data_IF_341557865586
#
_entry.id   IF_341557865586
#
_cell.length_a   1.000
_cell.length_b   1.000
_cell.length_c   1.000
_cell.angle_alpha   90.00
_cell.angle_beta   90.00
_cell.angle_gamma   90.00
#
_symmetry.space_group_name_H-M   'P 1'
#
loop_
_entity.id
_entity.type
_entity.pdbx_description
1 polymer ?
#
# COMPACT_ATOMS: atom_id res chain seq x y z
N UNK A 1 68.84 14.55 -12.39
CA UNK A 1 67.74 15.09 -13.47
C UNK A 1 66.82 13.96 -13.65
N UNK A 2 67.46 13.06 -14.02
CA UNK A 2 66.82 11.54 -14.34
C UNK A 2 65.75 10.95 -13.47
N UNK A 3 66.11 10.94 -12.23
CA UNK A 3 65.43 10.45 -11.20
C UNK A 3 64.38 11.24 -10.44
N UNK A 4 64.21 12.48 -10.58
CA UNK A 4 63.53 13.83 -10.32
C UNK A 4 62.35 13.68 -11.60
N UNK A 5 62.32 13.53 -12.85
CA UNK A 5 61.76 13.13 -13.77
C UNK A 5 60.97 12.24 -13.61
N UNK A 6 61.27 10.77 -13.00
CA UNK A 6 60.75 9.26 -12.64
C UNK A 6 59.80 9.69 -11.76
N UNK A 7 60.06 10.52 -10.70
CA UNK A 7 59.44 10.66 -9.68
C UNK A 7 58.26 11.83 -10.09
N UNK A 8 58.55 12.49 -10.70
CA UNK A 8 56.97 13.38 -11.20
C UNK A 8 56.31 12.29 -12.70
N UNK A 9 56.55 11.79 -13.14
CA UNK A 9 55.88 10.52 -14.29
C UNK A 9 55.04 9.84 -13.09
N UNK A 10 55.22 9.50 -11.82
CA UNK A 10 55.03 8.33 -11.05
C UNK A 10 54.17 9.14 -10.50
N UNK A 11 54.43 10.30 -10.59
CA UNK A 11 53.28 11.00 -9.43
C UNK A 11 51.46 11.50 -10.12
N UNK A 12 52.04 12.16 -11.81
CA UNK A 12 51.00 12.09 -12.62
C UNK A 12 50.32 10.94 -12.65
N UNK A 13 50.72 10.01 -13.17
CA UNK A 13 50.01 8.75 -13.30
C UNK A 13 49.54 8.20 -12.20
N UNK A 14 49.89 8.34 -10.94
CA UNK A 14 49.10 8.14 -9.53
C UNK A 14 47.74 9.11 -9.20
N UNK A 15 47.95 10.43 -9.91
CA UNK A 15 46.85 11.41 -9.82
C UNK A 15 45.83 11.02 -10.85
N UNK A 16 46.41 10.73 -11.90
CA UNK A 16 45.45 10.18 -13.43
C UNK A 16 44.42 9.37 -12.80
N UNK A 17 45.55 8.41 -11.89
CA UNK A 17 44.43 6.68 -11.49
C UNK A 17 43.45 7.34 -10.79
N UNK A 18 43.56 7.81 -9.48
CA UNK A 18 42.75 8.54 -8.39
C UNK A 18 41.61 8.93 -8.74
N UNK A 19 42.27 10.07 -10.70
CA UNK A 19 40.77 10.87 -11.32
C UNK A 19 40.07 9.79 -11.35
N UNK A 20 40.11 8.99 -12.20
CA UNK A 20 39.44 7.86 -13.25
C UNK A 20 38.74 6.95 -11.55
N UNK A 21 39.70 6.90 -10.59
CA UNK A 21 38.85 5.91 -9.90
C UNK A 21 37.98 6.84 -9.33
N UNK A 22 38.00 7.59 -8.85
CA UNK A 22 36.87 8.89 -8.24
C UNK A 22 35.77 9.38 -9.29
N UNK A 23 35.82 9.60 -10.44
CA UNK A 23 35.10 9.54 -11.89
C UNK A 23 34.26 8.20 -11.83
N UNK A 24 34.87 6.80 -11.95
CA UNK A 24 34.02 5.62 -12.24
C UNK A 24 33.45 5.29 -10.71
N UNK A 25 34.17 5.70 -9.38
CA UNK A 25 33.19 5.51 -8.12
C UNK A 25 31.84 6.65 -8.50
N UNK A 26 31.96 8.00 -8.54
CA UNK A 26 30.52 8.39 -8.41
C UNK A 26 30.13 8.14 -9.97
N UNK A 27 30.42 8.18 -11.08
CA UNK A 27 29.12 7.31 -12.33
C UNK A 27 28.16 5.93 -11.47
N UNK A 28 28.92 5.68 -10.88
CA UNK A 28 28.54 3.93 -9.85
C UNK A 28 27.61 4.44 -8.88
N UNK A 29 28.42 5.25 -8.02
CA UNK A 29 27.21 5.90 -7.10
C UNK A 29 25.71 6.40 -7.50
N UNK A 30 25.89 7.50 -9.04
CA UNK A 30 24.61 7.79 -9.48
C UNK A 30 24.37 7.04 -10.41
N UNK A 31 24.71 5.72 -11.29
CA UNK A 31 23.94 4.70 -11.65
C UNK A 31 23.08 3.87 -10.79
N UNK A 32 24.17 3.80 -9.13
CA UNK A 32 22.81 3.14 -8.06
C UNK A 32 22.03 3.89 -7.51
N UNK A 33 21.62 5.30 -7.58
CA UNK A 33 21.15 6.34 -6.61
C UNK A 33 19.83 6.40 -8.08
N UNK A 34 20.20 6.25 -9.38
CA UNK A 34 18.89 6.63 -10.02
C UNK A 34 18.13 4.81 -10.25
N UNK A 35 18.72 3.64 -10.55
CA UNK A 35 18.10 2.72 -10.33
C UNK A 35 17.28 2.56 -9.07
N UNK A 36 17.89 2.40 -7.80
CA UNK A 36 17.17 2.97 -6.80
C UNK A 36 15.29 3.60 -6.92
N UNK A 37 16.01 5.51 -7.55
CA UNK A 37 15.11 5.63 -7.40
C UNK A 37 13.85 5.43 -8.63
N UNK A 38 14.23 4.77 -9.51
CA UNK A 38 13.55 4.17 -10.91
C UNK A 38 12.67 2.89 -10.16
N UNK A 39 13.31 2.02 -9.46
CA UNK A 39 12.44 0.73 -8.54
C UNK A 39 11.70 1.68 -7.83
N UNK A 40 11.55 2.71 -6.85
CA UNK A 40 11.02 2.86 -5.92
C UNK A 40 9.39 3.73 -6.62
N UNK A 41 9.93 4.63 -8.10
CA UNK A 41 8.68 4.96 -8.55
C UNK A 41 8.05 3.58 -9.16
N UNK A 42 8.60 2.82 -9.74
CA UNK A 42 7.86 1.86 -10.60
C UNK A 42 7.11 1.29 -9.54
N UNK A 43 7.44 0.99 -7.95
CA UNK A 43 6.47 0.18 -6.62
C UNK A 43 5.55 1.39 -6.37
N UNK A 44 5.76 2.32 -6.20
CA UNK A 44 4.80 3.62 -6.12
C UNK A 44 3.61 3.30 -7.13
N UNK A 45 4.16 3.22 -8.79
CA UNK A 45 3.13 2.95 -9.37
C UNK A 45 2.66 1.59 -9.33
N UNK A 46 3.12 0.59 -9.22
CA UNK A 46 2.53 -0.78 -9.31
C UNK A 46 1.19 -0.68 -7.80
N UNK A 47 1.93 0.18 -6.89
CA UNK A 47 0.69 0.32 -5.70
C UNK A 47 -0.79 1.16 -6.34
N UNK A 48 -0.15 2.47 -7.09
CA UNK A 48 -1.14 3.07 -7.30
C UNK A 48 -2.37 2.42 -8.23
N UNK A 49 -1.63 1.36 -9.29
CA UNK A 49 -2.51 1.00 -10.21
C UNK A 49 -3.60 -0.31 -9.63
N UNK A 50 -3.05 -1.30 -8.70
CA UNK A 50 -3.84 -1.72 -7.72
C UNK A 50 -4.65 -1.25 -7.24
N UNK A 51 -4.13 -0.05 -6.28
CA UNK A 51 -5.81 0.74 -5.56
C UNK A 51 -6.85 1.33 -6.80
N UNK A 52 -6.13 1.53 -7.93
CA UNK A 52 -7.57 2.38 -9.37
C UNK A 52 -8.21 0.62 -9.12
N UNK A 53 -7.37 -0.38 -9.93
CA UNK A 53 -8.10 -1.56 -10.16
C UNK A 53 -9.16 -2.08 -8.86
N UNK A 54 -8.61 -2.30 -7.50
CA UNK A 54 -9.32 -2.64 -6.30
C UNK A 54 -10.93 -1.72 -6.36
N UNK A 55 -10.32 -0.41 -6.58
CA UNK A 55 -11.79 0.62 -6.39
C UNK A 55 -12.70 0.60 -7.57
N UNK A 56 -12.16 -0.22 -8.50
CA UNK A 56 -13.09 -0.37 -10.15
C UNK A 56 -13.75 -1.98 -9.85
N UNK A 57 -13.05 -3.10 -9.31
CA UNK A 57 -13.80 -3.96 -8.94
C UNK A 57 -15.17 -3.84 -7.72
N UNK A 58 -15.06 -2.82 -7.54
CA UNK A 58 -16.38 -2.82 -6.02
C UNK A 58 -17.88 -2.67 -6.53
N UNK A 59 -18.51 -3.63 -6.25
CA UNK A 59 -19.68 -3.31 -6.99
C UNK A 59 -20.50 -1.97 -6.71
N UNK A 60 -21.38 -1.25 -8.13
CA UNK A 60 -22.46 -0.16 -7.58
C UNK A 60 -22.78 0.03 -6.55
N UNK A 61 -22.60 1.40 -5.90
CA UNK A 61 -23.73 1.48 -4.66
C UNK A 61 -25.38 1.30 -4.76
N UNK A 62 -26.10 0.48 -4.34
CA UNK A 62 -27.52 -0.14 -4.58
C UNK A 62 -28.28 1.06 -4.09
N UNK A 63 -29.29 1.39 -4.51
CA UNK A 63 -30.30 2.48 -4.33
C UNK A 63 -30.77 2.27 -2.78
N UNK A 64 -30.80 3.58 -2.27
CA UNK A 64 -31.11 4.09 -0.92
C UNK A 64 -32.68 3.37 -0.69
N UNK A 65 -32.65 2.05 0.37
CA UNK A 65 -34.25 1.63 0.89
C UNK A 65 -34.61 0.46 -0.51
N UNK A 66 -33.26 -0.05 -1.19
CA UNK A 66 -33.27 -1.52 -1.32
C UNK A 66 -33.31 -2.29 -0.32
N UNK A 67 -33.65 -3.66 -0.45
CA UNK A 67 -33.78 -5.09 0.56
C UNK A 67 -32.83 -5.61 0.61
N UNK A 68 -31.77 -5.40 -0.64
CA UNK A 68 -30.49 -6.20 -0.83
C UNK A 68 -29.35 -5.19 -0.38
N UNK A 69 -29.77 -4.18 0.34
CA UNK A 69 -28.33 -3.49 0.76
C UNK A 69 -28.25 -2.82 1.91
N UNK A 70 -26.87 -3.31 2.22
CA UNK A 70 -26.32 -3.09 3.79
C UNK A 70 -25.51 -1.80 3.31
N UNK A 71 -25.68 -0.52 4.55
CA UNK A 71 -24.96 0.49 5.01
C UNK A 71 -23.85 -0.22 5.54
N UNK A 72 -22.48 0.15 5.56
CA UNK A 72 -21.51 -0.18 5.76
C UNK A 72 -21.14 1.29 6.35
N UNK A 73 -20.50 1.53 7.51
CA UNK A 73 -19.77 2.75 8.00
C UNK A 73 -18.54 1.97 8.65
N UNK A 74 -17.68 2.65 8.12
CA UNK A 74 -15.97 2.24 8.76
C UNK A 74 -15.64 3.35 9.43
N UNK A 75 -15.17 3.20 10.49
CA UNK A 75 -14.32 3.87 11.23
C UNK A 75 -12.52 3.85 11.24
N UNK A 76 -12.02 4.76 11.07
CA UNK A 76 -10.60 4.32 10.36
C UNK A 76 -9.53 5.07 11.68
N UNK A 77 -8.14 4.26 11.36
CA UNK A 77 -7.66 4.84 13.17
C UNK A 77 -7.27 6.33 13.24
N UNK A 78 -7.28 7.07 12.16
CA UNK A 78 -6.93 8.44 11.86
C UNK A 78 -8.28 9.39 12.21
N UNK A 79 -9.72 8.49 12.85
CA UNK A 79 -10.94 9.53 12.70
C UNK A 79 -11.54 9.60 11.57
N UNK A 80 -11.01 9.34 10.68
CA UNK A 80 -12.08 9.08 9.46
C UNK A 80 -12.51 7.87 9.17
N UNK A 81 -13.91 8.35 8.72
CA UNK A 81 -15.43 7.42 8.69
C UNK A 81 -15.81 7.95 7.02
N UNK A 82 -15.86 6.76 7.10
CA UNK A 82 -16.06 6.19 5.58
C UNK A 82 -17.70 5.41 5.33
N UNK A 83 -19.06 6.14 4.73
CA UNK A 83 -19.67 5.53 4.24
C UNK A 83 -20.19 5.17 3.23
N UNK A 84 -20.28 4.03 2.93
CA UNK A 84 -21.02 3.45 1.96
C UNK A 84 -22.25 2.36 2.03
N UNK A 85 -22.93 2.11 0.55
CA UNK A 85 -23.82 0.68 0.74
C UNK A 85 -23.20 -0.09 0.00
N UNK A 86 -23.45 -1.70 0.12
CA UNK A 86 -22.99 -2.85 -0.31
C UNK A 86 -24.32 -3.54 -0.83
N UNK A 87 -24.00 -4.34 -2.01
CA UNK A 87 -25.31 -5.20 -2.02
C UNK A 87 -25.01 -6.21 -0.64
N UNK A 88 -26.27 -7.02 -0.17
CA UNK A 88 -25.82 -8.24 0.90
C UNK A 88 -25.26 -8.97 0.41
N UNK A 89 -25.54 -9.78 -0.96
CA UNK A 89 -24.64 -10.66 -1.26
C UNK A 89 -23.02 -10.54 -1.15
N UNK A 90 -22.77 -9.08 -1.28
CA UNK A 90 -21.53 -8.64 -1.23
C UNK A 90 -20.26 -9.67 -0.55
N UNK A 91 -19.18 -10.07 -0.52
CA UNK A 91 -17.88 -10.09 -0.10
C UNK A 91 -17.63 -9.17 1.25
N UNK A 92 -17.31 -9.79 2.27
CA UNK A 92 -16.46 -8.69 3.28
C UNK A 92 -15.14 -8.53 2.35
N UNK A 93 -14.77 -9.43 2.03
CA UNK A 93 -13.39 -8.39 1.04
C UNK A 93 -13.59 -7.78 0.57
N UNK A 94 -15.20 -7.12 -0.42
CA UNK A 94 -14.92 -5.64 -0.81
C UNK A 94 -14.93 -4.63 -0.02
N UNK A 95 -15.11 -4.74 1.26
CA UNK A 95 -15.24 -3.58 2.33
C UNK A 95 -13.61 -3.59 2.58
N UNK A 96 -12.92 -4.71 2.27
CA UNK A 96 -11.31 -4.16 2.55
C UNK A 96 -10.82 -3.68 1.68
N UNK A 97 -11.11 -4.00 0.76
CA UNK A 97 -10.64 -3.28 -0.66
C UNK A 97 -11.21 -2.39 -1.21
N UNK A 98 -12.42 -1.65 -0.78
CA UNK A 98 -13.05 -0.18 -0.37
C UNK A 98 -12.32 0.56 0.57
N UNK A 99 -11.88 0.14 1.73
CA UNK A 99 -11.04 0.91 2.42
C UNK A 99 -9.42 0.93 2.32
N UNK A 100 -9.04 -0.46 1.52
CA UNK A 100 -7.58 0.18 1.16
C UNK A 100 -7.24 0.90 0.07
N UNK A 101 -8.70 0.91 -1.30
CA UNK A 101 -8.74 2.21 -1.95
C UNK A 101 -8.97 2.94 -1.90
N UNK A 102 -9.57 3.83 -0.89
CA UNK A 102 -10.12 5.09 0.10
C UNK A 102 -8.89 5.96 0.92
N UNK A 103 -7.99 4.33 1.91
CA UNK A 103 -7.24 5.50 2.84
C UNK A 103 -5.91 4.54 2.20
N UNK A 104 -4.71 5.06 1.74
CA UNK A 104 -3.71 4.58 1.39
C UNK A 104 -2.55 4.47 2.61
N UNK A 105 -3.13 5.01 3.75
CA UNK A 105 -1.73 4.35 5.13
C UNK A 105 -2.07 3.51 5.47
N UNK A 106 -3.40 2.92 5.35
CA UNK A 106 -3.94 2.03 6.62
C UNK A 106 -3.62 0.36 5.32
N UNK A 107 -2.72 0.09 6.16
CA UNK A 107 -2.05 -1.57 5.77
C UNK A 107 -2.95 -3.03 7.14
N UNK A 108 -2.87 -4.17 6.93
CA UNK A 108 -2.54 -4.89 7.58
C UNK A 108 -3.65 -4.86 8.70
N UNK A 109 -4.87 -4.67 8.49
CA UNK A 109 -6.22 -4.45 9.61
C UNK A 109 -6.63 -5.31 9.08
N UNK A 110 -7.89 -5.68 10.75
CA UNK A 110 -9.03 -6.22 10.63
C UNK A 110 -10.22 -5.72 10.97
N UNK A 111 -11.68 -6.07 10.71
CA UNK A 111 -12.57 -5.32 10.94
C UNK A 111 -13.12 -5.68 12.45
N UNK A 112 -13.73 -4.99 13.45
CA UNK A 112 -14.54 -5.08 14.45
C UNK A 112 -15.40 -4.17 14.47
N UNK A 113 -16.66 -5.24 14.85
CA UNK A 113 -18.10 -4.66 15.31
C UNK A 113 -18.27 -4.26 16.74
N UNK A 114 -19.02 -3.38 16.84
CA UNK A 114 -19.11 -3.16 18.51
C UNK A 114 -20.28 -3.57 18.65
N UNK A 115 -21.60 -3.87 18.04
CA UNK A 115 -22.90 -4.97 18.50
C UNK A 115 -23.26 -5.65 17.60
N UNK A 116 -23.56 -7.00 18.05
CA UNK A 116 -22.26 -7.70 18.83
C UNK A 116 -21.06 -7.61 18.58
N UNK A 117 -19.90 -7.71 19.46
CA UNK A 117 -18.77 -7.24 19.38
C UNK A 117 -18.30 -8.47 19.17
N UNK A 118 -17.77 -8.49 17.28
CA UNK A 118 -16.80 -9.24 17.08
C UNK A 118 -15.85 -8.93 15.98
N UNK A 119 -14.99 -9.59 15.85
CA UNK A 119 -13.74 -9.33 15.11
C UNK A 119 -13.62 -10.61 14.08
N UNK A 120 -13.23 -9.65 12.87
CA UNK A 120 -13.35 -10.22 11.55
C UNK A 120 -12.05 -10.79 11.08
N UNK A 121 -11.19 -11.14 11.83
CA UNK A 121 -9.53 -11.69 11.60
C UNK A 121 -9.86 -13.26 10.61
N UNK A 122 -10.89 -13.55 10.14
CA UNK A 122 -10.66 -15.32 9.61
C UNK A 122 -10.67 -15.08 8.44
N UNK A 123 -9.76 -15.51 7.04
CA UNK A 123 -9.65 -15.94 5.74
C UNK A 123 -10.85 -16.09 5.35
N UNK A 124 -11.29 -16.80 5.98
CA UNK A 124 -13.19 -17.48 5.62
C UNK A 124 -14.12 -16.71 5.97
N UNK A 125 -14.04 -15.88 6.37
CA UNK A 125 -15.11 -14.03 6.42
C UNK A 125 -14.86 -13.41 5.57
N UNK A 126 -13.85 -13.10 5.31
CA UNK A 126 -13.36 -12.11 3.86
C UNK A 126 -13.82 -12.55 2.75
N UNK A 127 -14.30 -13.81 2.22
CA UNK A 127 -15.36 -14.70 1.36
C UNK A 127 -16.43 -15.00 1.72
N UNK A 128 -17.19 -14.33 2.77
CA UNK A 128 -18.22 -14.58 3.83
C UNK A 128 -19.19 -13.42 3.10
N UNK A 129 -20.47 -14.02 2.20
CA UNK A 129 -21.11 -12.68 2.00
C UNK A 129 -21.54 -11.73 3.27
N UNK A 130 -21.89 -10.56 3.46
CA UNK A 130 -22.61 -9.77 4.05
C UNK A 130 -23.23 -9.93 4.81
N UNK A 131 -24.40 -10.90 4.21
CA UNK A 131 -25.63 -11.42 4.72
C UNK A 131 -25.28 -12.46 5.60
N UNK A 132 -24.12 -13.24 5.17
CA UNK A 132 -24.03 -14.33 6.05
C UNK A 132 -23.29 -13.71 7.50
N UNK A 133 -22.64 -12.84 7.46
CA UNK A 133 -21.90 -12.45 8.11
C UNK A 133 -23.13 -11.69 9.57
N UNK A 134 -23.77 -11.37 8.76
CA UNK A 134 -25.23 -10.94 9.96
C UNK A 134 -24.66 -9.53 9.74
N UNK A 135 -24.63 -8.86 8.48
CA UNK A 135 -24.24 -7.29 8.49
C UNK A 135 -25.23 -6.82 7.14
N UNK A 136 -26.61 -7.19 7.86
CA UNK A 136 -27.84 -7.41 6.53
C UNK A 136 -28.38 -5.70 6.23
N UNK A 137 -28.29 -4.85 7.21
CA UNK A 137 -28.74 -3.64 7.81
C UNK A 137 -28.23 -2.62 7.79
N UNK A 138 -27.34 -2.29 8.81
CA UNK A 138 -26.44 -1.62 8.77
C UNK A 138 -25.54 -2.04 10.28
N UNK A 139 -23.97 -1.67 9.16
CA UNK A 139 -22.97 -2.49 9.62
C UNK A 139 -21.70 -1.21 10.41
N UNK A 140 -21.81 -1.23 11.67
CA UNK A 140 -20.51 -0.38 11.80
C UNK A 140 -19.37 -0.64 12.42
N UNK A 141 -17.98 -0.76 11.70
CA UNK A 141 -16.57 -1.75 11.56
C UNK A 141 -15.91 -0.36 12.35
N UNK A 142 -14.54 -1.19 12.80
CA UNK A 142 -13.69 -0.17 13.50
C UNK A 142 -12.72 -0.99 12.80
N UNK A 143 -11.38 -0.53 11.67
CA UNK A 143 -10.49 -1.22 11.84
C UNK A 143 -9.30 -1.06 12.86
N UNK A 144 -8.75 -2.56 13.42
CA UNK A 144 -8.08 -2.59 14.10
C UNK A 144 -6.88 -3.25 13.67
N UNK A 145 -5.70 -2.33 13.59
CA UNK A 145 -4.36 -2.79 13.10
C UNK A 145 -4.12 -4.22 13.85
N UNK A 146 -3.26 -5.26 13.18
CA UNK A 146 -2.99 -6.38 13.04
C UNK A 146 -1.11 -6.17 12.99
N UNK A 147 -0.57 -4.91 12.36
CA UNK A 147 0.84 -4.71 12.14
C UNK A 147 1.87 -5.11 13.50
N UNK A 148 1.15 -5.07 14.55
CA UNK A 148 1.78 -5.49 16.13
C UNK A 148 1.47 -6.65 16.56
N UNK A 149 1.15 -7.93 16.06
CA UNK A 149 0.64 -8.96 16.77
C UNK A 149 1.07 -10.45 16.38
#
# INVERSE_FOLDING_TARGET
REMAEEDERTREGQELQRQEEEVADAERRQREEVAALEVEAQKAEARLQARRAKAQSLPDEPAQGSADACRVVVKLPDGQRLDRRFPTTCHLQAVVDWVESASPEIFDFTFVSNYPRREFSAPEQLVTSLSELGLESQAMLFTKDISEE
#
